data_IF_411893159377
#
_entry.id   IF_411893159377
#
_cell.length_a   1.000
_cell.length_b   1.000
_cell.length_c   1.000
_cell.angle_alpha   90.00
_cell.angle_beta   90.00
_cell.angle_gamma   90.00
#
_symmetry.space_group_name_H-M   'P 1'
#
loop_
_entity.id
_entity.type
_entity.pdbx_description
1 polymer ?
#
# COMPACT_ATOMS: atom_id res chain seq x y z
N UNK A 1 24.86 15.24 2.63
CA UNK A 1 23.98 14.16 2.42
C UNK A 1 24.59 13.61 1.34
N UNK A 2 25.25 12.14 1.42
CA UNK A 2 25.03 10.71 0.66
C UNK A 2 24.06 10.48 0.25
N UNK A 3 23.61 10.47 -0.89
CA UNK A 3 22.13 10.08 -1.62
C UNK A 3 22.72 8.19 -1.64
N UNK A 4 22.12 7.50 -0.90
CA UNK A 4 22.07 6.38 -0.84
C UNK A 4 21.34 6.12 -2.09
N UNK A 5 21.63 5.18 -3.18
CA UNK A 5 21.17 4.92 -4.01
C UNK A 5 20.16 3.58 -3.74
N UNK A 6 19.08 3.90 -4.56
CA UNK A 6 17.97 2.90 -3.59
C UNK A 6 18.00 1.55 -3.91
N UNK A 7 17.92 0.66 -2.92
CA UNK A 7 18.12 -0.47 -3.13
C UNK A 7 17.28 -0.96 -3.94
N UNK A 8 17.50 -1.92 -5.23
CA UNK A 8 16.66 -2.61 -6.06
C UNK A 8 16.14 -3.78 -5.70
N UNK A 9 14.77 -3.31 -5.65
CA UNK A 9 13.77 -4.52 -5.48
C UNK A 9 13.31 -5.44 -6.40
N UNK A 10 12.96 -7.16 -6.40
CA UNK A 10 12.12 -7.27 -7.45
C UNK A 10 10.90 -7.44 -6.81
N UNK A 11 9.87 -6.70 -7.76
CA UNK A 11 7.99 -6.80 -7.13
C UNK A 11 7.96 -8.63 -8.16
N UNK A 12 6.97 -9.35 -7.08
CA UNK A 12 6.21 -10.19 -7.58
C UNK A 12 4.93 -10.62 -7.42
N UNK A 13 4.10 -10.36 -7.94
CA UNK A 13 2.71 -10.34 -7.88
C UNK A 13 2.27 -11.86 -7.52
N UNK A 14 1.59 -12.04 -6.46
CA UNK A 14 1.39 -13.19 -5.47
C UNK A 14 -0.10 -14.11 -5.46
N UNK A 15 -0.78 -15.17 -5.40
CA UNK A 15 -1.68 -14.85 -5.06
C UNK A 15 -2.40 -16.28 -3.45
N UNK A 16 -2.96 -16.18 -2.82
CA UNK A 16 -3.37 -16.50 -1.69
C UNK A 16 -2.76 -17.66 -1.55
N UNK A 17 -2.90 -18.92 -2.64
CA UNK A 17 -1.96 -19.98 -2.36
C UNK A 17 -0.63 -20.69 -2.76
N UNK A 18 0.18 -19.16 -2.90
CA UNK A 18 1.19 -19.23 -3.28
C UNK A 18 2.18 -19.46 -1.82
N UNK A 19 3.78 -20.26 -2.10
CA UNK A 19 4.30 -19.68 -0.88
C UNK A 19 4.51 -18.70 0.34
N UNK A 20 4.87 -17.66 -0.59
CA UNK A 20 5.32 -16.12 -0.06
C UNK A 20 4.18 -15.73 1.03
N UNK A 21 2.49 -15.94 0.74
CA UNK A 21 1.58 -15.26 1.05
C UNK A 21 1.94 -16.36 2.40
N UNK A 22 1.62 -17.44 2.57
CA UNK A 22 2.70 -18.21 4.08
C UNK A 22 3.67 -17.64 4.90
N UNK A 23 4.28 -17.27 3.88
CA UNK A 23 5.72 -16.87 5.19
C UNK A 23 5.44 -15.31 5.32
N UNK A 24 4.83 -14.54 4.60
CA UNK A 24 4.35 -12.98 5.03
C UNK A 24 3.19 -12.95 6.09
N UNK A 25 2.70 -13.94 6.33
CA UNK A 25 1.87 -13.91 6.90
C UNK A 25 2.00 -14.49 8.36
N UNK A 26 3.17 -15.51 8.45
CA UNK A 26 3.91 -16.09 9.60
C UNK A 26 4.76 -15.08 10.17
N UNK A 27 5.11 -14.04 9.62
CA UNK A 27 6.02 -12.96 10.38
C UNK A 27 5.74 -12.40 11.57
N UNK A 28 6.73 -11.66 12.41
CA UNK A 28 6.52 -11.75 13.62
C UNK A 28 6.18 -10.07 14.08
N UNK A 29 4.69 -9.46 13.04
CA UNK A 29 4.31 -8.40 13.64
C UNK A 29 4.09 -8.09 14.83
N UNK A 30 4.76 -6.50 15.19
CA UNK A 30 4.69 -6.21 16.29
C UNK A 30 2.71 -5.87 16.61
N UNK A 31 2.72 -5.06 15.85
CA UNK A 31 0.87 -4.59 15.94
C UNK A 31 -0.08 -6.03 15.17
N UNK A 32 -0.43 -6.34 16.33
CA UNK A 32 -2.05 -7.19 15.79
C UNK A 32 -2.83 -7.18 14.58
N UNK A 33 -2.86 -5.64 14.12
CA UNK A 33 -3.67 -5.45 13.45
C UNK A 33 -3.41 -5.80 11.71
N UNK A 34 -1.83 -5.84 12.05
CA UNK A 34 -1.15 -6.25 10.47
C UNK A 34 -1.65 -7.91 10.16
N UNK A 35 -1.20 -8.78 11.30
CA UNK A 35 -1.66 -10.14 11.21
C UNK A 35 -3.54 -10.39 11.05
N UNK A 36 -4.29 -9.81 11.31
CA UNK A 36 -5.45 -9.95 11.30
C UNK A 36 -6.07 -9.71 9.78
N UNK A 37 -5.69 -8.51 9.58
CA UNK A 37 -5.55 -7.81 8.02
C UNK A 37 -5.15 -9.30 7.06
N UNK A 38 -3.70 -9.74 7.68
CA UNK A 38 -3.32 -11.31 6.31
C UNK A 38 -4.18 -12.40 6.53
N UNK A 39 -4.83 -12.49 7.86
CA UNK A 39 -5.32 -13.89 8.02
C UNK A 39 -6.74 -13.71 8.01
N UNK A 40 -7.68 -12.70 7.96
CA UNK A 40 -9.16 -12.15 7.69
C UNK A 40 -9.47 -11.14 5.99
N UNK A 41 -8.77 -10.31 6.02
CA UNK A 41 -9.72 -9.08 5.76
C UNK A 41 -9.24 -9.42 4.08
N UNK A 42 -7.42 -9.48 3.73
CA UNK A 42 -7.07 -9.29 2.84
C UNK A 42 -7.29 -10.36 1.71
N UNK A 43 -7.37 -12.43 2.51
CA UNK A 43 -8.07 -13.25 1.98
C UNK A 43 -9.49 -13.17 1.31
N UNK A 44 -10.37 -12.22 2.17
CA UNK A 44 -11.97 -12.15 1.64
C UNK A 44 -11.56 -11.66 0.26
N UNK A 45 -11.19 -10.06 0.65
CA UNK A 45 -11.10 -9.15 -0.85
C UNK A 45 -10.06 -9.74 -1.98
N UNK A 46 -9.43 -10.50 -1.77
CA UNK A 46 -8.96 -11.25 -2.72
C UNK A 46 -9.83 -12.28 -3.70
N UNK A 47 -10.31 -12.85 -2.43
CA UNK A 47 -11.25 -13.63 -3.19
C UNK A 47 -12.48 -13.00 -4.02
N UNK A 48 -12.93 -12.05 -3.77
CA UNK A 48 -13.51 -10.91 -4.19
C UNK A 48 -13.41 -10.58 -5.93
N UNK A 49 -11.96 -10.50 -5.77
CA UNK A 49 -10.89 -9.88 -7.40
C UNK A 49 -10.87 -8.66 -6.90
N UNK A 50 -11.18 -7.89 -5.64
CA UNK A 50 -10.77 -6.31 -5.30
C UNK A 50 -9.40 -5.97 -5.38
N UNK A 51 -8.37 -6.90 -4.54
CA UNK A 51 -6.82 -6.45 -4.17
C UNK A 51 -5.94 -7.26 -5.20
N UNK A 52 -4.85 -6.63 -5.40
CA UNK A 52 -3.69 -7.52 -6.19
C UNK A 52 -2.52 -7.16 -4.70
N UNK A 53 -1.90 -8.64 -4.52
CA UNK A 53 -0.83 -8.66 -3.74
C UNK A 53 0.58 -8.74 -4.46
N UNK A 54 1.53 -8.13 -4.07
CA UNK A 54 3.31 -8.04 -4.04
C UNK A 54 4.09 -8.33 -2.62
N UNK A 55 5.28 -9.03 -3.27
CA UNK A 55 5.94 -9.30 -2.41
C UNK A 55 7.14 -8.86 -3.25
N UNK A 56 8.01 -8.67 -2.38
CA UNK A 56 9.35 -7.67 -2.55
C UNK A 56 10.78 -8.63 -2.15
N UNK A 57 11.49 -8.63 -2.91
CA UNK A 57 12.88 -9.48 -2.76
C UNK A 57 13.71 -8.52 -3.18
N UNK A 58 14.88 -8.80 -1.95
CA UNK A 58 16.14 -8.15 -2.35
C UNK A 58 17.18 -8.82 -3.50
N UNK A 59 18.56 -8.27 -3.63
CA UNK A 59 19.23 -8.97 -4.77
C UNK A 59 19.61 -10.29 -4.33
N UNK A 60 19.49 -10.68 -3.33
CA UNK A 60 20.01 -12.08 -2.51
C UNK A 60 18.99 -13.15 -2.73
N UNK A 61 17.68 -12.67 -3.55
CA UNK A 61 16.50 -13.39 -3.67
C UNK A 61 15.49 -13.34 -1.69
N UNK A 62 15.82 -12.54 -0.89
CA UNK A 62 15.50 -12.91 0.85
C UNK A 62 14.38 -12.05 0.22
N UNK A 63 13.28 -12.50 0.75
CA UNK A 63 11.72 -11.99 1.15
C UNK A 63 11.83 -10.88 2.51
N UNK A 64 11.49 -9.10 1.63
CA UNK A 64 12.16 -8.18 2.60
C UNK A 64 10.73 -8.27 3.14
N UNK A 65 9.91 -7.58 2.17
CA UNK A 65 8.37 -7.10 2.22
C UNK A 65 7.17 -7.13 1.47
N UNK A 66 6.19 -6.86 1.73
CA UNK A 66 5.25 -6.98 0.58
C UNK A 66 4.19 -6.04 0.59
N UNK A 67 2.80 -5.81 -0.43
CA UNK A 67 2.18 -4.46 -0.72
C UNK A 67 1.09 -4.91 -1.18
N UNK A 68 -0.36 -4.69 -0.76
CA UNK A 68 -1.66 -5.04 -1.06
C UNK A 68 -2.33 -3.70 -1.35
N UNK A 69 -2.95 -3.81 -2.77
CA UNK A 69 -3.49 -2.46 -3.51
C UNK A 69 -4.66 -2.91 -3.74
N UNK A 70 -5.87 -2.41 -3.56
CA UNK A 70 -7.17 -2.51 -3.73
C UNK A 70 -7.20 -1.38 -4.65
N UNK A 71 -8.45 -2.07 -5.86
CA UNK A 71 -8.34 -1.79 -6.85
C UNK A 71 -9.78 -1.05 -6.79
N UNK A 72 -10.74 -1.18 -6.20
CA UNK A 72 -12.33 -1.09 -6.40
C UNK A 72 -13.15 -0.69 -5.76
N UNK A 73 -13.02 -0.45 -3.98
CA UNK A 73 -14.01 0.11 -3.31
C UNK A 73 -13.95 0.58 -2.59
N UNK A 74 -12.46 0.55 -1.40
CA UNK A 74 -12.47 1.04 -0.18
C UNK A 74 -12.79 2.06 0.07
N UNK A 75 -13.05 3.34 -0.87
CA UNK A 75 -13.08 4.68 -0.60
C UNK A 75 -13.99 5.42 -1.40
N UNK A 76 -15.18 4.70 -1.57
CA UNK A 76 -16.60 4.94 -2.03
C UNK A 76 -16.86 6.22 -1.01
N UNK A 77 -16.87 5.65 0.31
CA UNK A 77 -17.40 7.10 1.51
C UNK A 77 -16.80 8.19 1.15
N UNK A 78 -15.42 7.88 0.74
CA UNK A 78 -14.99 9.73 0.89
C UNK A 78 -14.81 10.31 -0.54
N UNK A 79 -15.42 9.70 -1.58
CA UNK A 79 -15.56 10.25 -2.61
C UNK A 79 -16.59 10.03 -3.73
N UNK A 80 -17.57 10.54 -3.82
CA UNK A 80 -18.62 10.57 -4.18
C UNK A 80 -18.93 9.57 -5.69
N UNK A 81 -18.37 9.27 -6.49
CA UNK A 81 -18.57 8.64 -7.31
C UNK A 81 -18.06 7.88 -8.38
N UNK A 82 -16.67 7.45 -7.83
CA UNK A 82 -15.25 6.11 -8.12
C UNK A 82 -14.41 5.56 -7.29
N UNK A 83 -14.42 4.19 -7.92
CA UNK A 83 -13.34 3.79 -7.47
C UNK A 83 -11.68 4.29 -7.64
N UNK A 84 -11.27 4.24 -6.05
CA UNK A 84 -9.67 5.19 -6.13
C UNK A 84 -9.00 3.74 -5.61
N UNK A 85 -7.82 3.61 -6.01
CA UNK A 85 -6.46 2.73 -5.46
C UNK A 85 -6.55 3.07 -4.42
N UNK A 86 -6.13 1.88 -3.43
CA UNK A 86 -5.97 2.54 -1.82
C UNK A 86 -4.84 0.98 -1.81
N UNK A 87 -3.84 1.49 -0.74
CA UNK A 87 -3.08 0.73 -0.23
C UNK A 87 -3.36 0.55 1.46
N UNK A 88 -4.09 -1.23 1.40
CA UNK A 88 -4.64 -1.58 2.41
C UNK A 88 -4.02 -1.70 3.22
N UNK A 89 -2.42 -2.70 3.04
CA UNK A 89 -1.44 -2.96 3.67
C UNK A 89 0.04 -2.74 3.22
N UNK A 90 0.82 -2.40 3.87
CA UNK A 90 2.32 -2.79 3.75
C UNK A 90 3.54 -2.77 4.88
N UNK A 91 3.64 -3.70 4.29
CA UNK A 91 4.67 -4.09 5.67
C UNK A 91 6.38 -5.02 4.83
N UNK A 92 7.40 -4.82 5.60
CA UNK A 92 8.48 -4.83 5.47
C UNK A 92 8.90 -6.37 6.72
N UNK A 93 9.65 -6.81 6.35
CA UNK A 93 9.73 -8.07 7.23
C UNK A 93 10.47 -7.52 8.66
N UNK A 94 9.89 -7.42 10.01
CA UNK A 94 10.05 -6.98 11.37
C UNK A 94 12.02 -7.41 11.43
N UNK A 95 12.51 -8.63 11.15
CA UNK A 95 13.40 -9.06 11.40
C UNK A 95 14.88 -8.51 10.82
N UNK A 96 14.58 -7.51 9.86
CA UNK A 96 14.91 -6.57 8.49
C UNK A 96 15.29 -5.48 9.20
N UNK A 97 16.46 -4.88 9.67
CA UNK A 97 16.43 -3.60 10.32
C UNK A 97 15.97 -2.24 8.57
N UNK A 98 15.81 -1.50 9.04
CA UNK A 98 15.24 -0.28 7.73
C UNK A 98 16.45 -0.23 7.01
N UNK A 99 16.52 -0.39 5.95
CA UNK A 99 17.48 0.15 4.75
C UNK A 99 16.56 0.68 3.79
N UNK A 100 15.51 1.23 4.08
CA UNK A 100 14.49 2.14 2.87
C UNK A 100 13.76 1.27 2.06
N UNK A 101 13.60 -0.14 2.03
CA UNK A 101 12.81 -1.04 1.67
C UNK A 101 11.37 -0.44 1.43
N UNK A 102 10.53 0.13 2.64
CA UNK A 102 9.39 0.83 2.82
C UNK A 102 8.97 1.65 1.41
N UNK A 103 9.95 2.47 1.65
CA UNK A 103 9.94 3.74 0.52
C UNK A 103 10.26 3.28 -0.99
N UNK A 104 10.51 2.13 -1.42
CA UNK A 104 10.80 1.19 -2.38
C UNK A 104 9.45 0.91 -2.67
N UNK A 105 8.75 -0.27 -1.74
CA UNK A 105 7.48 -0.47 -1.91
C UNK A 105 6.02 0.39 -2.43
N UNK A 106 6.41 1.74 -0.94
CA UNK A 106 4.96 2.56 -1.79
C UNK A 106 5.41 3.07 -3.06
N UNK A 107 6.91 3.22 -3.46
CA UNK A 107 6.71 3.87 -4.94
C UNK A 107 6.52 2.71 -5.96
N UNK A 108 6.41 1.56 -5.56
CA UNK A 108 6.08 0.42 -6.76
C UNK A 108 4.49 0.58 -7.00
N UNK A 109 3.95 0.57 -5.75
CA UNK A 109 2.45 0.73 -5.53
C UNK A 109 1.80 1.84 -5.98
N UNK A 110 2.43 3.43 -5.49
CA UNK A 110 2.04 4.04 -6.69
C UNK A 110 2.42 4.17 -8.32
N UNK A 111 3.27 3.41 -8.74
CA UNK A 111 3.29 3.54 -10.50
C UNK A 111 2.11 2.13 -10.59
N UNK A 112 2.41 1.20 -9.60
CA UNK A 112 0.61 0.18 -9.93
C UNK A 112 -0.61 0.98 -10.03
N UNK A 113 -0.94 1.98 -9.16
CA UNK A 113 -1.85 2.81 -9.22
C UNK A 113 -2.28 3.99 -10.69
N UNK A 114 -0.52 4.59 -10.53
CA UNK A 114 -1.17 4.93 -12.08
C UNK A 114 -1.09 4.08 -13.30
N UNK A 115 -0.68 2.79 -13.51
CA UNK A 115 -1.37 2.18 -14.43
C UNK A 115 -3.03 1.74 -14.32
N UNK A 116 -3.20 1.82 -12.82
CA UNK A 116 -4.85 1.69 -12.89
C UNK A 116 -5.50 2.68 -13.42
N UNK A 117 -5.09 3.96 -12.88
CA UNK A 117 -5.55 5.42 -13.03
C UNK A 117 -5.53 5.56 -14.52
N UNK A 118 -4.48 4.93 -15.62
CA UNK A 118 -4.52 5.61 -16.89
C UNK A 118 -5.74 4.58 -17.41
N UNK A 119 -6.42 3.83 -16.66
CA UNK A 119 -7.65 3.23 -17.62
C UNK A 119 -9.01 4.70 -17.79
N UNK A 120 -9.33 4.60 -19.39
CA UNK A 120 -10.55 5.55 -19.43
C UNK A 120 -11.83 5.47 -18.81
N UNK A 121 -12.15 4.07 -18.51
CA UNK A 121 -13.26 3.34 -17.71
C UNK A 121 -13.19 3.88 -16.10
N UNK A 122 -11.70 3.39 -15.73
CA UNK A 122 -11.34 3.65 -14.28
C UNK A 122 -11.33 5.70 -13.41
N UNK A 123 -10.91 6.43 -14.90
CA UNK A 123 -10.80 7.60 -14.29
C UNK A 123 -10.57 8.32 -12.73
N UNK A 124 -9.48 7.49 -11.88
CA UNK A 124 -9.18 7.96 -10.93
C UNK A 124 -7.82 8.95 -10.85
N UNK A 125 -7.74 9.55 -10.15
CA UNK A 125 -6.57 10.43 -10.12
C UNK A 125 -6.12 10.39 -9.06
N UNK A 126 -6.22 9.90 -7.83
CA UNK A 126 -5.48 10.03 -6.36
C UNK A 126 -5.52 8.14 -5.92
N UNK A 127 -4.60 8.10 -5.30
CA UNK A 127 -4.18 6.91 -4.40
C UNK A 127 -4.29 6.97 -2.65
N UNK A 128 -5.07 6.37 -1.92
CA UNK A 128 -4.85 6.56 -0.69
C UNK A 128 -4.62 5.66 0.03
N UNK A 129 -4.95 6.37 1.21
CA UNK A 129 -4.05 5.02 2.44
C UNK A 129 -4.65 5.35 3.97
N UNK A 130 -5.14 4.50 4.45
CA UNK A 130 -4.74 5.22 6.19
C UNK A 130 -3.80 4.63 7.06
N UNK A 131 -3.34 5.42 7.69
CA UNK A 131 -2.12 5.49 8.89
C UNK A 131 -2.73 5.60 10.29
N UNK A 132 -2.44 4.69 11.45
CA UNK A 132 -2.53 5.46 12.54
C UNK A 132 -1.79 6.95 13.11
N UNK A 133 -2.18 7.88 13.50
CA UNK A 133 -0.98 8.66 14.31
C UNK A 133 -0.34 8.34 14.65
N UNK A 134 -0.12 7.30 15.70
CA UNK A 134 0.78 7.09 16.33
C UNK A 134 1.95 6.28 15.79
N UNK A 135 1.65 5.61 14.56
CA UNK A 135 2.79 5.15 13.55
C UNK A 135 3.60 5.91 12.98
N UNK A 136 4.54 6.79 13.79
CA UNK A 136 5.11 8.15 13.11
C UNK A 136 6.05 7.77 11.99
N UNK A 137 6.46 6.61 11.98
CA UNK A 137 7.40 5.86 10.80
C UNK A 137 6.91 5.63 9.80
N UNK A 138 5.11 5.40 9.58
CA UNK A 138 4.88 4.90 9.06
C UNK A 138 4.32 7.00 8.15
N UNK A 139 3.97 7.79 8.77
CA UNK A 139 3.59 8.66 8.68
C UNK A 139 4.64 9.73 7.64
N UNK A 140 5.79 9.92 8.51
CA UNK A 140 6.99 10.51 7.75
C UNK A 140 7.09 9.41 6.28
N UNK A 141 7.12 8.24 6.44
CA UNK A 141 7.28 6.93 5.13
C UNK A 141 6.80 7.60 3.51
N UNK A 142 4.98 7.90 4.36
CA UNK A 142 3.99 8.88 3.30
C UNK A 142 4.14 9.81 3.00
N UNK A 143 4.64 10.96 3.82
CA UNK A 143 4.69 12.14 3.72
C UNK A 143 6.02 12.39 2.51
N UNK A 144 6.99 11.44 2.91
CA UNK A 144 8.28 11.33 2.66
C UNK A 144 7.66 11.15 0.87
N UNK A 145 6.77 10.18 0.57
CA UNK A 145 6.14 10.02 -0.77
C UNK A 145 5.30 10.31 -1.22
N UNK A 146 4.80 11.83 -1.14
CA UNK A 146 4.16 12.89 -1.84
C UNK A 146 2.63 12.57 -0.94
N UNK A 147 2.43 11.69 -0.19
CA UNK A 147 0.86 11.64 0.27
C UNK A 147 0.37 12.88 1.21
N UNK A 148 -0.55 13.11 1.31
CA UNK A 148 -1.06 14.13 2.42
C UNK A 148 -2.29 13.90 3.13
N UNK A 149 -2.59 14.30 4.07
CA UNK A 149 -3.89 14.71 5.00
C UNK A 149 -5.06 14.85 4.03
N UNK A 150 -6.20 13.78 3.96
CA UNK A 150 -7.15 14.28 3.42
C UNK A 150 -8.43 15.22 4.48
N UNK A 151 -8.30 15.03 5.65
CA UNK A 151 -8.55 15.73 6.84
C UNK A 151 -7.84 16.59 7.39
N UNK A 152 -8.34 17.58 8.16
CA UNK A 152 -7.16 18.41 8.80
C UNK A 152 -7.32 17.58 10.33
N UNK A 153 -8.48 16.80 10.62
CA UNK A 153 -8.80 16.10 12.13
C UNK A 153 -8.51 14.73 12.20
N UNK A 154 -7.70 13.90 12.63
CA UNK A 154 -7.36 12.36 12.94
C UNK A 154 -9.06 11.67 12.92
N UNK A 155 -9.51 10.60 12.19
CA UNK A 155 -10.49 10.11 12.45
C UNK A 155 -10.58 8.79 13.30
N UNK A 156 -11.41 8.77 14.09
CA UNK A 156 -11.54 7.88 15.17
C UNK A 156 -11.75 6.45 14.03
N UNK A 157 -10.86 5.32 15.08
CA UNK A 157 -11.36 3.96 14.19
C UNK A 157 -12.35 3.52 15.01
N UNK A 158 -13.61 2.89 14.23
CA UNK A 158 -14.96 2.67 14.82
C UNK A 158 -14.64 0.95 15.29
N UNK A 159 -13.46 0.48 14.85
CA UNK A 159 -13.09 -1.19 15.63
C UNK A 159 -12.26 -1.08 16.71
N UNK A 160 -11.17 -0.05 16.39
CA UNK A 160 -10.27 -0.54 17.01
C UNK A 160 -10.05 0.63 18.16
N UNK A 161 -11.19 0.47 19.87
CA UNK A 161 -11.60 1.93 20.13
C UNK A 161 -10.33 2.79 21.23
N UNK A 162 -10.67 4.21 20.72
CA UNK A 162 -9.51 5.08 21.36
C UNK A 162 -8.26 5.31 20.10
N UNK A 163 -7.36 4.34 19.01
CA UNK A 163 -7.42 4.58 18.18
C UNK A 163 -7.65 5.45 17.00
N UNK A 164 -7.00 6.90 16.32
CA UNK A 164 -7.24 7.60 15.69
C UNK A 164 -6.15 7.43 14.48
N UNK A 165 -6.88 7.31 13.15
CA UNK A 165 -6.41 7.59 11.95
C UNK A 165 -6.30 8.55 11.45
N UNK A 166 -5.20 8.61 10.06
CA UNK A 166 -5.52 9.83 9.24
C UNK A 166 -5.49 9.12 7.54
N UNK A 167 -6.43 9.68 7.18
CA UNK A 167 -6.24 9.19 5.35
C UNK A 167 -5.88 10.02 4.79
N UNK A 168 -4.92 9.36 3.92
CA UNK A 168 -3.79 10.01 3.45
C UNK A 168 -4.10 9.74 1.65
N UNK A 169 -3.66 10.74 0.49
CA UNK A 169 -4.17 11.07 -0.32
C UNK A 169 -2.68 11.17 -1.21
N UNK A 170 -2.55 10.65 -2.38
CA UNK A 170 -1.54 12.14 -3.45
C UNK A 170 -2.40 11.37 -4.95
N UNK A 171 -1.67 12.69 -5.49
CA UNK A 171 -2.26 12.32 -7.29
C UNK A 171 -1.31 11.12 -7.89
N UNK A 172 -2.13 10.69 -8.61
CA UNK A 172 -1.09 9.77 -9.66
C UNK A 172 -1.38 10.27 -10.65
N UNK A 173 0.11 10.24 -11.11
CA UNK A 173 0.10 11.00 -12.79
C UNK A 173 -0.52 10.00 -13.43
N UNK A 174 -1.49 10.24 -14.54
CA UNK A 174 -1.73 9.48 -15.30
C UNK A 174 -0.49 10.57 -16.86
N UNK A 175 0.35 9.15 -17.02
CA UNK A 175 1.53 9.67 -18.10
C UNK A 175 0.37 10.61 -19.09
N UNK A 176 0.20 11.35 -19.89
CA UNK A 176 -0.72 11.56 -21.21
C UNK A 176 -0.25 10.62 -22.14
N UNK A 177 -1.00 9.73 -23.03
CA UNK A 177 -1.22 8.76 -23.80
C UNK A 177 -0.16 9.51 -25.07
N UNK A 178 0.89 8.96 -25.33
CA UNK A 178 1.32 9.83 -26.65
C UNK A 178 0.26 9.58 -28.17
N UNK A 179 -1.03 10.05 -27.96
CA UNK A 179 -1.70 9.29 -29.50
C UNK A 179 -0.33 9.39 -30.35
N UNK A 180 -0.29 8.96 -30.73
CA UNK A 180 0.71 8.48 -32.36
C UNK A 180 0.01 9.01 -33.51
N UNK A 181 0.76 10.13 -34.14
CA UNK A 181 0.51 10.52 -35.74
C UNK A 181 1.20 10.23 -36.22
#
# INVERSE_FOLDING_TARGET
MIERSPIPLSAVPIRLDSPEFGIVSSWPYADPFVSRMLQTDIPERFLSGDCQIWVYRDPDGQLVGFGVLDIEEYYKAYTSAKPHPYIVLLAVNPSIKSLGYGTVIVRHLIAEAAVLASDPIRCCSRLFLDVYVNNVKGMTLYAACGFVPVEDEPIPDPLEGGKLYSVMSRLVAVEPTRVGH
#
